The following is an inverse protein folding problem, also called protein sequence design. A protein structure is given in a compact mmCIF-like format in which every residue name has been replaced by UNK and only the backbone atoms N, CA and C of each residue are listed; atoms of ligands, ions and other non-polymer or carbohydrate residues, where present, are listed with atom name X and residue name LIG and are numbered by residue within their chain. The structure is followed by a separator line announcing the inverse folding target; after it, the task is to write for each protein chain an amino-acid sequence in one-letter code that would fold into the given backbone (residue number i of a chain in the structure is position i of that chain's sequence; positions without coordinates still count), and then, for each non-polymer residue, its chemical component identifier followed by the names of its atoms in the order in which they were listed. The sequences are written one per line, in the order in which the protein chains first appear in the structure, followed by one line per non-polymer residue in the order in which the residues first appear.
data_IF_914352324862
#
_entry.id   IF_914352324862
#
_cell.length_a   1.000
_cell.length_b   1.000
_cell.length_c   1.000
_cell.angle_alpha   90.00
_cell.angle_beta   90.00
_cell.angle_gamma   90.00
#
_symmetry.space_group_name_H-M   'P 1'
#
loop_
_entity.id
_entity.type
_entity.pdbx_description
1 polymer ?
#
# COMPACT_ATOMS: atom_id res chain seq x y z
N UNK A 1 -66.23 125.66 1.81
CA UNK A 1 -64.98 126.43 2.47
C UNK A 1 -63.95 126.48 1.71
N UNK A 2 -63.37 128.19 1.71
CA UNK A 2 -61.91 128.59 1.89
C UNK A 2 -61.91 127.88 -0.02
N UNK A 3 -60.60 128.59 -0.70
CA UNK A 3 -61.14 130.06 -0.74
C UNK A 3 -59.51 130.26 -2.01
N UNK A 4 -59.01 131.50 -2.39
CA UNK A 4 -58.29 131.86 -3.56
C UNK A 4 -57.70 131.33 -4.99
N UNK A 5 -57.49 132.04 -5.51
CA UNK A 5 -57.96 133.25 -5.87
C UNK A 5 -56.69 134.44 -5.87
N UNK A 6 -55.98 134.77 -6.57
CA UNK A 6 -55.81 135.55 -7.80
C UNK A 6 -53.89 135.95 -7.76
N UNK A 7 -54.27 136.63 -8.93
CA UNK A 7 -52.69 137.11 -9.06
C UNK A 7 -51.83 136.62 -10.31
N UNK A 8 -51.37 137.03 -10.88
CA UNK A 8 -51.09 138.14 -12.14
C UNK A 8 -50.34 137.86 -13.36
N UNK A 9 -50.55 138.29 -14.56
CA UNK A 9 -51.33 139.34 -15.26
C UNK A 9 -49.96 140.08 -15.65
N UNK A 10 -50.33 140.16 -16.83
CA UNK A 10 -49.63 141.16 -17.71
C UNK A 10 -48.48 140.42 -19.00
N UNK A 11 -49.32 139.99 -20.55
CA UNK A 11 -48.47 141.50 -21.08
C UNK A 11 -49.49 141.15 -22.80
N UNK A 12 -50.43 142.40 -22.24
CA UNK A 12 -50.91 142.84 -23.65
C UNK A 12 -50.14 142.86 -24.77
N UNK A 13 -50.63 142.59 -25.99
CA UNK A 13 -51.16 143.33 -27.42
C UNK A 13 -49.73 143.20 -28.05
N UNK A 14 -49.49 142.05 -29.07
CA UNK A 14 -48.48 142.09 -29.95
C UNK A 14 -48.83 141.06 -30.84
N UNK A 15 -49.78 141.38 -32.21
CA UNK A 15 -49.23 139.74 -33.41
C UNK A 15 -50.82 139.02 -33.36
N UNK A 16 -52.10 139.91 -33.39
CA UNK A 16 -53.30 139.67 -34.63
C UNK A 16 -52.37 139.66 -35.91
N UNK A 17 -51.39 138.43 -36.33
CA UNK A 17 -50.78 137.96 -37.46
C UNK A 17 -51.53 136.75 -38.02
N UNK A 18 -52.30 136.95 -38.92
CA UNK A 18 -52.46 135.24 -39.86
C UNK A 18 -51.87 134.70 -39.24
N UNK A 19 -52.13 134.11 -38.39
CA UNK A 19 -52.54 132.08 -38.47
C UNK A 19 -53.71 132.41 -39.51
N UNK A 20 -53.99 132.01 -41.17
CA UNK A 20 -54.55 131.33 -41.63
C UNK A 20 -55.32 130.87 -41.19
N UNK A 21 -56.81 130.96 -41.15
CA UNK A 21 -57.68 129.59 -40.49
C UNK A 21 -57.07 128.23 -41.55
N UNK A 22 -56.58 128.32 -42.43
CA UNK A 22 -55.77 127.52 -43.56
C UNK A 22 -54.50 127.54 -43.12
N UNK A 23 -53.72 127.48 -42.34
CA UNK A 23 -52.69 126.96 -41.86
C UNK A 23 -53.00 126.10 -40.43
N UNK A 24 -54.01 126.38 -39.58
CA UNK A 24 -54.34 126.16 -38.28
C UNK A 24 -55.23 124.57 -39.00
N UNK A 25 -55.94 124.69 -40.03
CA UNK A 25 -56.15 123.36 -41.13
C UNK A 25 -55.44 122.43 -41.29
N UNK A 26 -54.42 122.80 -42.43
CA UNK A 26 -53.27 122.36 -42.50
C UNK A 26 -52.59 121.69 -41.97
N UNK A 27 -52.51 122.19 -40.27
CA UNK A 27 -51.90 121.38 -39.24
C UNK A 27 -52.88 120.30 -38.58
N UNK A 28 -53.64 120.74 -38.57
CA UNK A 28 -54.73 119.36 -38.23
C UNK A 28 -54.94 118.40 -39.55
N UNK A 29 -55.58 118.45 -39.96
CA UNK A 29 -54.83 118.37 -41.67
C UNK A 29 -53.81 117.06 -41.68
N UNK A 30 -52.47 117.95 -41.48
CA UNK A 30 -51.29 116.72 -41.30
C UNK A 30 -51.27 116.07 -39.82
N UNK A 31 -51.48 116.40 -38.51
CA UNK A 31 -52.07 115.94 -37.72
C UNK A 31 -53.03 114.35 -37.83
N UNK A 32 -53.87 115.01 -38.53
CA UNK A 32 -54.70 113.71 -38.86
C UNK A 32 -54.32 112.74 -39.65
N UNK A 33 -53.91 112.89 -41.00
CA UNK A 33 -52.88 112.06 -41.90
C UNK A 33 -51.97 111.41 -40.92
N UNK A 34 -50.87 112.09 -40.14
CA UNK A 34 -49.82 111.44 -38.96
C UNK A 34 -50.78 110.75 -38.46
N UNK A 35 -51.56 110.74 -37.63
CA UNK A 35 -52.68 109.50 -36.70
C UNK A 35 -53.23 108.76 -37.42
N UNK A 36 -53.53 108.81 -38.57
CA UNK A 36 -54.14 107.25 -39.41
C UNK A 36 -52.76 106.61 -39.72
N UNK A 37 -51.73 107.49 -40.69
CA UNK A 37 -50.62 106.77 -40.85
C UNK A 37 -49.99 106.01 -39.58
N UNK A 38 -50.28 106.12 -38.15
CA UNK A 38 -49.84 105.53 -36.90
C UNK A 38 -50.48 104.32 -36.43
N UNK A 39 -51.94 105.10 -36.97
CA UNK A 39 -53.06 103.84 -36.84
C UNK A 39 -52.61 102.56 -37.78
N UNK A 40 -52.50 102.87 -38.98
CA UNK A 40 -52.02 101.62 -40.12
C UNK A 40 -50.40 101.12 -39.79
N UNK A 41 -49.84 101.89 -39.22
CA UNK A 41 -48.13 101.01 -38.66
C UNK A 41 -48.57 100.38 -37.45
N UNK A 42 -49.41 100.97 -36.43
CA UNK A 42 -50.11 100.27 -35.76
C UNK A 42 -50.70 98.86 -35.76
N UNK A 43 -51.61 98.98 -36.97
CA UNK A 43 -52.31 97.80 -37.26
C UNK A 43 -51.29 96.58 -38.53
N UNK A 44 -50.31 97.38 -38.88
CA UNK A 44 -49.43 96.55 -39.47
C UNK A 44 -48.77 95.40 -38.82
N UNK A 45 -48.27 96.32 -37.78
CA UNK A 45 -47.43 95.49 -36.44
C UNK A 45 -47.92 94.48 -35.61
N UNK A 46 -49.41 94.91 -35.29
CA UNK A 46 -50.14 93.81 -34.82
C UNK A 46 -50.23 92.57 -35.54
N UNK A 47 -50.65 92.55 -37.06
CA UNK A 47 -50.72 91.87 -38.32
C UNK A 47 -49.33 90.83 -38.46
N UNK A 48 -48.53 91.79 -38.14
CA UNK A 48 -47.23 90.81 -38.01
C UNK A 48 -46.86 90.09 -37.08
N UNK A 49 -47.30 90.92 -35.90
CA UNK A 49 -47.02 89.96 -34.03
C UNK A 49 -48.17 89.00 -34.31
N UNK A 50 -49.15 89.23 -34.73
CA UNK A 50 -50.21 87.72 -34.59
C UNK A 50 -49.35 86.79 -35.63
N UNK A 51 -49.03 86.98 -37.13
CA UNK A 51 -48.13 86.02 -37.92
C UNK A 51 -47.01 85.41 -37.05
N UNK A 52 -46.32 86.43 -36.73
CA UNK A 52 -45.08 85.60 -35.38
C UNK A 52 -45.87 84.43 -34.42
N UNK A 53 -46.57 85.01 -33.50
CA UNK A 53 -47.11 84.12 -32.82
C UNK A 53 -47.61 82.77 -33.46
N UNK A 54 -48.70 83.06 -34.59
CA UNK A 54 -49.39 81.96 -35.08
C UNK A 54 -48.08 80.58 -35.90
N UNK A 55 -47.15 81.11 -36.10
CA UNK A 55 -45.83 80.62 -36.86
C UNK A 55 -44.77 79.83 -35.54
N UNK A 56 -44.92 80.96 -34.59
CA UNK A 56 -44.98 79.88 -33.13
C UNK A 56 -45.36 79.28 -32.75
N UNK A 57 -46.66 79.14 -32.94
CA UNK A 57 -47.43 78.31 -31.92
C UNK A 57 -47.27 77.06 -32.62
N UNK A 58 -47.64 77.17 -33.68
CA UNK A 58 -47.62 75.68 -35.17
C UNK A 58 -46.32 75.19 -34.84
N UNK A 59 -44.44 76.15 -34.90
CA UNK A 59 -43.49 75.14 -34.65
C UNK A 59 -43.52 74.24 -33.26
N UNK A 60 -44.06 75.30 -32.02
CA UNK A 60 -43.94 74.72 -30.78
C UNK A 60 -44.88 73.11 -30.83
N UNK A 61 -46.22 73.41 -31.47
CA UNK A 61 -46.79 72.10 -31.56
C UNK A 61 -46.35 71.07 -32.61
N UNK A 62 -45.83 71.09 -33.60
CA UNK A 62 -44.87 70.37 -34.18
C UNK A 62 -43.98 69.87 -33.57
N UNK A 63 -43.05 70.50 -32.89
CA UNK A 63 -41.64 69.98 -31.67
C UNK A 63 -42.32 69.35 -30.22
N UNK A 64 -43.43 69.61 -29.82
CA UNK A 64 -44.48 68.64 -29.12
C UNK A 64 -44.68 67.47 -29.70
N UNK A 65 -45.09 67.47 -30.72
CA UNK A 65 -46.03 65.95 -31.71
C UNK A 65 -44.45 64.75 -31.83
N UNK A 66 -43.16 65.47 -32.34
CA UNK A 66 -42.20 64.60 -32.48
C UNK A 66 -41.12 64.58 -30.95
N UNK A 67 -41.72 65.74 -30.28
CA UNK A 67 -41.13 65.16 -28.83
C UNK A 67 -41.82 63.69 -28.35
N UNK A 68 -43.17 63.88 -28.50
CA UNK A 68 -44.19 62.98 -27.85
C UNK A 68 -43.97 61.50 -28.63
N UNK A 69 -43.86 61.43 -30.33
CA UNK A 69 -43.61 60.50 -31.15
C UNK A 69 -42.34 59.91 -30.43
N UNK A 70 -41.23 60.61 -30.13
CA UNK A 70 -39.71 60.10 -29.86
C UNK A 70 -39.86 59.50 -28.45
N UNK A 71 -40.62 59.93 -27.46
CA UNK A 71 -40.90 59.30 -26.26
C UNK A 71 -41.37 58.11 -26.25
N UNK A 72 -42.12 58.61 -27.06
CA UNK A 72 -43.39 56.75 -27.43
C UNK A 72 -42.40 55.56 -28.30
N UNK A 73 -41.73 55.99 -29.22
CA UNK A 73 -40.72 55.33 -29.95
C UNK A 73 -39.33 54.97 -29.03
N UNK A 74 -38.90 55.59 -28.13
CA UNK A 74 -38.13 55.23 -27.45
C UNK A 74 -38.28 54.21 -25.55
N UNK A 75 -39.63 54.60 -25.65
CA UNK A 75 -40.13 53.87 -24.57
C UNK A 75 -40.31 52.06 -24.91
N UNK A 76 -41.25 52.06 -26.27
CA UNK A 76 -41.20 50.97 -26.90
C UNK A 76 -39.67 50.04 -27.12
N UNK A 77 -38.95 50.97 -27.53
CA UNK A 77 -37.74 50.29 -27.52
C UNK A 77 -37.16 50.23 -26.09
N UNK A 78 -37.01 50.78 -25.21
CA UNK A 78 -36.55 50.24 -23.74
C UNK A 78 -37.57 48.96 -23.37
N UNK A 79 -38.86 48.96 -23.93
CA UNK A 79 -39.64 47.43 -23.25
C UNK A 79 -39.20 46.45 -24.26
N UNK A 80 -38.82 46.57 -25.58
CA UNK A 80 -38.55 45.48 -26.15
C UNK A 80 -37.19 44.83 -25.86
N UNK A 81 -35.90 45.43 -25.49
CA UNK A 81 -34.56 45.25 -25.27
C UNK A 81 -34.97 44.81 -23.35
N UNK A 82 -35.96 45.29 -22.69
CA UNK A 82 -35.88 44.69 -21.02
C UNK A 82 -36.41 43.27 -21.60
N UNK A 83 -37.24 43.22 -22.63
CA UNK A 83 -38.02 41.74 -22.66
C UNK A 83 -36.85 41.04 -23.06
N UNK A 84 -35.52 41.12 -24.41
CA UNK A 84 -35.13 40.61 -24.84
C UNK A 84 -33.69 39.98 -23.72
N UNK A 85 -33.65 40.84 -23.03
CA UNK A 85 -32.74 40.77 -21.60
C UNK A 85 -32.95 39.63 -21.22
N UNK A 86 -34.39 39.93 -20.75
CA UNK A 86 -35.44 38.59 -19.71
C UNK A 86 -35.51 37.55 -20.17
N UNK A 87 -35.58 37.28 -21.54
CA UNK A 87 -35.83 35.98 -22.50
C UNK A 87 -34.47 35.62 -22.40
N UNK A 88 -33.67 36.68 -22.24
CA UNK A 88 -31.87 35.63 -22.57
C UNK A 88 -31.40 35.26 -21.03
N UNK A 89 -31.87 36.27 -20.02
CA UNK A 89 -31.22 35.68 -18.72
C UNK A 89 -32.30 34.69 -18.22
N UNK A 90 -33.47 34.03 -18.80
CA UNK A 90 -33.95 33.00 -18.66
C UNK A 90 -33.25 31.81 -19.02
N UNK A 91 -32.64 32.02 -20.47
CA UNK A 91 -32.35 30.89 -21.22
C UNK A 91 -31.04 30.69 -20.63
N UNK A 92 -30.33 31.35 -20.04
CA UNK A 92 -28.99 31.13 -19.63
C UNK A 92 -29.44 30.52 -18.29
N UNK A 93 -30.32 30.82 -17.18
CA UNK A 93 -30.63 30.30 -15.96
C UNK A 93 -30.91 28.59 -16.45
N UNK A 94 -31.84 28.69 -17.40
CA UNK A 94 -32.51 27.17 -18.09
C UNK A 94 -31.18 26.00 -18.04
N UNK A 95 -30.22 26.66 -18.65
CA UNK A 95 -29.14 26.28 -19.38
C UNK A 95 -28.39 25.61 -17.94
N UNK A 96 -28.03 26.36 -17.19
CA UNK A 96 -27.23 26.15 -15.69
C UNK A 96 -27.84 25.34 -15.22
N UNK A 97 -29.36 25.15 -15.01
CA UNK A 97 -29.98 24.62 -14.62
C UNK A 97 -29.93 22.68 -15.01
N UNK A 98 -29.78 22.57 -16.08
CA UNK A 98 -29.40 21.58 -16.93
C UNK A 98 -28.30 21.04 -16.73
N UNK A 99 -27.35 22.00 -16.56
CA UNK A 99 -25.51 22.00 -16.09
C UNK A 99 -25.37 21.27 -14.56
N UNK A 100 -26.35 22.15 -13.59
CA UNK A 100 -26.41 21.29 -12.72
C UNK A 100 -27.15 19.81 -12.24
N UNK A 101 -27.55 19.55 -12.89
CA UNK A 101 -28.77 17.83 -13.58
C UNK A 101 -27.44 17.12 -13.40
N UNK A 102 -26.69 17.93 -14.63
CA UNK A 102 -25.79 16.62 -15.34
C UNK A 102 -24.67 16.62 -14.32
N UNK A 103 -24.19 17.54 -14.00
CA UNK A 103 -23.10 17.52 -12.46
C UNK A 103 -24.10 16.61 -11.44
N UNK A 104 -25.04 16.38 -10.70
CA UNK A 104 -25.35 15.56 -9.99
C UNK A 104 -25.67 14.05 -10.15
N UNK A 105 -25.56 13.93 -11.45
CA UNK A 105 -25.64 12.56 -11.94
C UNK A 105 -24.64 12.14 -12.25
N UNK A 106 -23.45 12.87 -12.94
CA UNK A 106 -22.06 12.73 -12.32
C UNK A 106 -21.41 12.57 -11.55
N UNK A 107 -21.42 12.96 -10.47
CA UNK A 107 -21.38 12.99 -9.02
C UNK A 107 -21.77 11.59 -7.89
N UNK A 108 -23.37 11.30 -8.54
CA UNK A 108 -24.00 10.11 -8.31
C UNK A 108 -23.12 8.86 -8.90
N UNK A 109 -22.89 8.76 -9.73
CA UNK A 109 -21.75 7.97 -10.54
C UNK A 109 -20.44 8.03 -9.63
N UNK A 110 -19.87 8.76 -9.74
CA UNK A 110 -18.06 8.64 -8.87
C UNK A 110 -18.26 8.24 -7.56
N UNK A 111 -19.76 8.29 -7.20
CA UNK A 111 -19.65 8.02 -5.77
C UNK A 111 -19.79 6.90 -5.33
N UNK A 112 -20.94 6.10 -6.84
CA UNK A 112 -20.85 4.49 -6.86
C UNK A 112 -19.57 3.98 -7.01
N UNK A 113 -18.68 4.44 -7.94
CA UNK A 113 -17.75 4.12 -7.96
C UNK A 113 -16.45 4.18 -7.21
N UNK A 114 -16.35 4.93 -6.02
CA UNK A 114 -15.57 5.62 -4.97
C UNK A 114 -15.78 3.89 -3.78
N UNK A 115 -17.16 4.11 -3.58
CA UNK A 115 -17.92 2.68 -3.16
C UNK A 115 -17.60 1.40 -3.13
N UNK A 116 -17.38 0.99 -4.31
CA UNK A 116 -17.14 -0.33 -4.95
C UNK A 116 -15.34 0.09 -5.03
N UNK A 117 -14.62 1.08 -5.46
CA UNK A 117 -13.10 0.62 -5.25
C UNK A 117 -12.85 0.80 -3.55
N UNK A 118 -13.39 1.32 -2.76
CA UNK A 118 -13.46 1.12 -1.07
C UNK A 118 -13.57 -0.22 -0.60
N UNK A 119 -14.25 -0.74 -1.74
CA UNK A 119 -14.62 -2.42 -0.84
C UNK A 119 -13.80 -3.49 -1.51
N UNK A 120 -13.05 -3.19 -2.87
CA UNK A 120 -12.08 -3.55 -3.56
C UNK A 120 -10.70 -3.93 -3.08
N UNK A 121 -10.24 -2.18 -2.65
CA UNK A 121 -9.30 -2.34 -1.41
C UNK A 121 -9.16 -3.01 -0.35
N UNK A 122 -10.98 -2.94 0.56
CA UNK A 122 -10.36 -3.76 1.85
C UNK A 122 -10.11 -5.42 1.42
N UNK A 123 -10.84 -5.82 0.54
CA UNK A 123 -10.79 -7.16 -0.20
C UNK A 123 -9.40 -7.55 -0.74
N UNK A 124 -8.43 -6.59 -1.05
CA UNK A 124 -6.77 -6.69 -1.42
C UNK A 124 -6.60 -7.01 -0.04
N UNK A 125 -6.92 -5.59 1.14
CA UNK A 125 -5.89 -5.97 2.54
C UNK A 125 -6.33 -7.05 3.16
N UNK A 126 -7.82 -7.85 2.93
CA UNK A 126 -7.71 -8.69 3.70
C UNK A 126 -6.96 -10.21 3.51
N UNK A 127 -6.25 -10.47 1.95
CA UNK A 127 -5.63 -11.39 0.99
C UNK A 127 -3.94 -11.15 1.82
N UNK A 128 -3.26 -9.85 1.77
CA UNK A 128 -2.19 -9.45 2.33
C UNK A 128 -1.96 -10.03 4.24
N UNK A 129 -2.87 -9.90 4.86
CA UNK A 129 -3.19 -10.75 6.05
C UNK A 129 -2.92 -12.35 5.97
N UNK A 130 -3.62 -12.97 4.75
CA UNK A 130 -3.44 -14.31 4.93
C UNK A 130 -2.38 -14.61 4.40
N UNK A 131 -1.27 -14.26 3.35
CA UNK A 131 -0.25 -14.10 2.99
C UNK A 131 1.06 -13.78 4.11
N UNK A 132 0.79 -12.84 5.02
CA UNK A 132 1.65 -12.96 6.06
C UNK A 132 1.37 -14.40 7.05
N UNK A 133 0.58 -14.39 7.63
CA UNK A 133 -0.14 -15.63 7.89
C UNK A 133 0.54 -16.83 7.41
N UNK A 134 0.50 -17.41 6.09
CA UNK A 134 1.27 -18.29 5.02
C UNK A 134 2.70 -17.98 5.81
N UNK A 135 3.39 -16.79 4.88
CA UNK A 135 4.81 -17.02 5.59
C UNK A 135 5.22 -17.35 6.76
N UNK A 136 4.61 -17.10 7.94
CA UNK A 136 4.91 -17.37 9.45
C UNK A 136 4.81 -19.01 9.25
N UNK A 137 4.10 -19.60 9.10
CA UNK A 137 3.58 -21.06 9.26
C UNK A 137 4.91 -21.72 7.82
N UNK A 138 5.12 -21.07 6.83
CA UNK A 138 6.34 -21.45 6.30
C UNK A 138 7.48 -21.74 7.10
N UNK A 139 8.07 -20.33 7.81
CA UNK A 139 8.81 -20.84 8.92
C UNK A 139 9.24 -21.60 10.19
N UNK A 140 7.55 -22.03 10.36
CA UNK A 140 7.59 -22.88 11.59
C UNK A 140 8.14 -24.45 10.73
N UNK A 141 7.60 -24.95 9.48
CA UNK A 141 7.41 -26.03 8.47
C UNK A 141 9.35 -25.89 8.53
N UNK A 142 9.97 -25.13 7.67
CA UNK A 142 11.30 -25.04 7.60
C UNK A 142 12.09 -25.39 9.05
N UNK A 143 11.51 -24.65 10.03
CA UNK A 143 12.50 -25.28 11.58
C UNK A 143 12.05 -26.94 11.97
N UNK A 144 11.08 -27.14 11.73
CA UNK A 144 10.49 -28.75 11.82
C UNK A 144 11.06 -29.90 11.15
N UNK A 145 11.29 -29.10 9.98
CA UNK A 145 12.40 -29.66 9.07
C UNK A 145 13.75 -30.10 9.34
N UNK A 146 14.33 -28.67 9.69
CA UNK A 146 15.59 -28.85 10.20
C UNK A 146 15.99 -29.49 11.07
N UNK A 147 15.03 -29.55 12.15
CA UNK A 147 14.82 -30.79 13.55
C UNK A 147 14.79 -32.05 13.33
N UNK A 148 13.95 -32.02 12.09
CA UNK A 148 13.80 -33.79 11.84
C UNK A 148 15.45 -34.46 11.12
N UNK A 149 15.55 -33.26 10.15
CA UNK A 149 17.24 -33.89 9.98
C UNK A 149 17.94 -34.15 10.86
N UNK A 150 18.22 -33.42 11.54
CA UNK A 150 19.19 -33.61 13.05
C UNK A 150 18.53 -34.72 13.99
N UNK A 151 17.40 -34.90 13.93
CA UNK A 151 16.94 -36.47 14.85
C UNK A 151 17.79 -37.79 13.67
N UNK A 152 16.69 -37.92 12.67
CA UNK A 152 17.41 -38.52 11.56
C UNK A 152 18.63 -39.26 11.62
N UNK A 153 19.69 -37.79 11.67
CA UNK A 153 21.63 -37.97 11.95
C UNK A 153 21.63 -38.71 13.57
N UNK A 154 21.12 -38.78 13.92
CA UNK A 154 21.29 -39.09 15.58
C UNK A 154 20.23 -40.71 16.47
N UNK A 155 19.40 -40.93 14.46
CA UNK A 155 18.95 -41.90 14.86
C UNK A 155 19.58 -43.35 13.90
N UNK A 156 20.77 -43.13 13.18
CA UNK A 156 20.92 -43.96 12.68
C UNK A 156 21.72 -45.59 13.66
N UNK A 157 21.44 -46.49 13.88
CA UNK A 157 21.57 -47.33 14.67
C UNK A 157 23.01 -47.90 14.10
N UNK A 158 23.89 -47.72 15.48
CA UNK A 158 25.52 -48.09 15.14
C UNK A 158 25.44 -49.44 14.44
N UNK A 159 26.08 -49.62 13.21
CA UNK A 159 26.11 -50.74 12.34
C UNK A 159 27.05 -51.65 13.36
N UNK A 160 27.13 -52.94 13.31
CA UNK A 160 27.69 -53.59 13.91
C UNK A 160 29.08 -54.06 12.94
N UNK A 161 30.33 -54.16 13.25
CA UNK A 161 31.90 -53.86 12.68
C UNK A 161 31.61 -55.90 11.52
N UNK A 162 30.67 -57.03 12.12
CA UNK A 162 30.34 -58.30 11.60
C UNK A 162 29.12 -58.57 11.63
N UNK A 163 28.57 -59.22 10.60
CA UNK A 163 27.55 -59.88 10.59
C UNK A 163 27.31 -61.45 10.84
N UNK A 164 26.68 -62.65 11.25
CA UNK A 164 26.35 -63.66 11.51
C UNK A 164 26.77 -64.63 9.61
N UNK A 165 26.65 -63.24 9.15
CA UNK A 165 26.81 -64.05 7.48
C UNK A 165 28.46 -63.80 7.01
N UNK A 166 29.14 -62.77 7.42
CA UNK A 166 30.49 -62.56 7.38
C UNK A 166 31.33 -63.85 7.35
N UNK A 167 32.47 -63.70 6.64
CA UNK A 167 33.45 -64.85 6.95
C UNK A 167 34.24 -64.99 8.17
N UNK A 168 34.66 -66.16 8.35
CA UNK A 168 34.73 -66.61 9.34
C UNK A 168 36.59 -65.84 9.74
N UNK A 169 36.91 -65.73 8.23
CA UNK A 169 38.20 -65.13 8.48
C UNK A 169 38.26 -63.58 8.88
N UNK A 170 36.95 -62.73 8.63
CA UNK A 170 37.11 -61.72 9.16
C UNK A 170 37.16 -61.27 10.96
N UNK A 171 37.18 -62.31 11.39
CA UNK A 171 37.13 -62.83 13.12
C UNK A 171 38.82 -62.34 13.33
N UNK A 172 38.59 -61.07 14.19
CA UNK A 172 40.52 -60.82 14.92
C UNK A 172 41.03 -61.87 15.12
N UNK A 173 42.29 -62.41 14.63
CA UNK A 173 42.91 -63.41 15.03
C UNK A 173 42.98 -64.85 14.45
N UNK A 174 41.89 -64.57 13.64
CA UNK A 174 41.79 -66.04 12.64
C UNK A 174 42.73 -64.98 11.26
N UNK A 175 43.57 -66.37 11.08
CA UNK A 175 44.43 -65.82 9.76
C UNK A 175 43.46 -66.87 8.20
N UNK A 176 43.85 -66.66 7.31
CA UNK A 176 43.63 -67.23 6.32
C UNK A 176 43.15 -69.14 5.93
N UNK A 177 44.58 -69.67 6.55
CA UNK A 177 45.19 -70.80 7.34
C UNK A 177 43.94 -71.72 8.13
N UNK A 178 43.71 -70.79 9.26
CA UNK A 178 43.01 -71.12 9.98
C UNK A 178 41.66 -71.09 9.74
N UNK A 179 41.13 -70.35 8.49
CA UNK A 179 40.10 -69.93 8.06
C UNK A 179 39.47 -71.33 7.34
N UNK A 180 40.45 -71.68 6.52
CA UNK A 180 39.66 -72.74 5.95
C UNK A 180 40.24 -74.15 6.77
N UNK A 181 41.05 -74.32 7.79
CA UNK A 181 40.55 -75.67 7.93
C UNK A 181 39.56 -75.16 9.14
N UNK A 182 38.89 -74.22 9.48
CA UNK A 182 37.75 -73.94 10.31
C UNK A 182 36.62 -74.24 9.25
N UNK A 183 36.88 -73.75 7.48
CA UNK A 183 35.95 -73.81 6.82
C UNK A 183 35.80 -75.47 6.35
N UNK A 184 36.52 -76.72 6.63
CA UNK A 184 36.75 -77.91 6.22
C UNK A 184 35.86 -78.70 7.24
N UNK A 185 35.66 -78.06 8.57
CA UNK A 185 34.93 -78.69 9.56
C UNK A 185 33.46 -78.19 9.45
N UNK A 186 33.03 -77.74 8.35
CA UNK A 186 31.42 -76.73 8.25
C UNK A 186 31.54 -75.28 9.07
N UNK A 187 32.71 -74.76 9.54
CA UNK A 187 32.13 -73.63 9.68
C UNK A 187 32.86 -72.56 8.95
N UNK A 188 31.96 -72.05 8.44
CA UNK A 188 32.18 -70.93 7.38
C UNK A 188 31.61 -69.53 7.57
N UNK A 189 31.15 -69.12 8.31
CA UNK A 189 30.78 -68.06 9.03
C UNK A 189 31.29 -67.54 10.34
N UNK A 190 30.72 -66.47 10.64
CA UNK A 190 31.03 -66.12 12.40
C UNK A 190 29.79 -66.35 13.14
N UNK A 191 28.65 -66.49 12.39
CA UNK A 191 27.63 -67.14 13.01
C UNK A 191 27.65 -68.37 13.83
N UNK A 192 28.34 -69.59 12.45
CA UNK A 192 28.30 -70.74 12.81
C UNK A 192 29.83 -71.10 13.49
N UNK A 193 30.86 -69.81 13.86
CA UNK A 193 31.97 -70.15 14.76
C UNK A 193 31.63 -69.85 16.19
N UNK A 194 30.40 -68.70 16.46
CA UNK A 194 29.71 -68.52 17.73
C UNK A 194 29.14 -70.00 18.33
N UNK A 195 27.95 -70.39 17.43
CA UNK A 195 27.47 -71.72 17.94
C UNK A 195 27.74 -72.90 17.62
N UNK A 196 29.08 -72.84 17.53
CA UNK A 196 29.80 -74.18 17.39
C UNK A 196 30.89 -74.88 18.48
N UNK A 197 30.57 -75.88 18.99
CA UNK A 197 31.18 -76.62 20.40
C UNK A 197 32.80 -76.31 20.30
N UNK A 198 33.31 -75.14 21.27
CA UNK A 198 34.87 -75.09 21.37
C UNK A 198 35.67 -76.65 21.39
N UNK A 199 35.30 -77.64 21.91
CA UNK A 199 36.00 -78.72 21.74
C UNK A 199 36.07 -79.54 20.27
N UNK A 200 35.12 -79.12 19.82
CA UNK A 200 35.51 -79.80 18.08
C UNK A 200 36.39 -78.84 17.61
N UNK A 201 36.16 -77.63 17.74
CA UNK A 201 37.29 -76.82 17.13
C UNK A 201 38.70 -77.08 17.93
N UNK A 202 38.90 -77.38 18.71
CA UNK A 202 40.16 -77.66 19.31
C UNK A 202 40.36 -78.75 19.11
N UNK A 203 39.97 -79.91 18.57
CA UNK A 203 40.02 -81.20 18.47
C UNK A 203 40.64 -81.28 16.88
N UNK A 204 39.76 -80.40 16.29
CA UNK A 204 40.26 -80.44 14.68
C UNK A 204 41.47 -79.54 14.06
N UNK A 205 41.49 -78.62 14.78
CA UNK A 205 42.30 -77.19 14.23
C UNK A 205 43.64 -77.10 15.10
N UNK A 206 43.82 -78.00 16.19
CA UNK A 206 45.04 -77.90 17.24
C UNK A 206 45.24 -76.44 17.79
N UNK A 207 44.15 -75.61 17.20
CA UNK A 207 44.16 -74.51 18.52
C UNK A 207 44.12 -75.14 19.62
N UNK A 208 44.60 -74.27 21.24
CA UNK A 208 44.25 -74.14 22.55
C UNK A 208 42.79 -73.71 22.80
N UNK A 209 42.13 -74.81 23.89
CA UNK A 209 40.69 -74.06 23.81
C UNK A 209 40.94 -72.32 24.32
N UNK A 210 41.76 -71.44 25.27
CA UNK A 210 41.90 -70.66 25.39
C UNK A 210 41.96 -69.34 24.25
N UNK A 211 42.49 -69.98 22.83
CA UNK A 211 42.35 -69.72 21.68
C UNK A 211 40.88 -69.24 20.99
N UNK A 212 40.38 -70.62 21.31
CA UNK A 212 39.02 -70.97 20.69
C UNK A 212 37.92 -70.51 21.14
N UNK A 213 38.20 -70.19 22.30
CA UNK A 213 37.38 -69.10 23.52
C UNK A 213 37.62 -67.52 23.29
N UNK A 214 38.67 -67.09 22.87
CA UNK A 214 38.68 -65.57 22.13
C UNK A 214 38.79 -65.40 20.85
N UNK A 215 38.16 -66.60 20.10
CA UNK A 215 37.80 -66.65 18.81
C UNK A 215 36.32 -66.21 18.44
N UNK A 216 36.01 -66.97 19.96
CA UNK A 216 34.16 -66.98 19.77
C UNK A 216 33.82 -65.50 20.74
N UNK A 217 34.77 -65.52 21.29
CA UNK A 217 34.47 -64.41 22.06
C UNK A 217 34.32 -62.92 21.71
N UNK A 218 35.53 -62.64 20.56
CA UNK A 218 35.77 -62.02 19.53
C UNK A 218 34.60 -61.77 18.61
N UNK A 219 34.22 -62.86 18.19
CA UNK A 219 33.36 -62.88 16.93
C UNK A 219 31.70 -61.98 17.74
N UNK A 220 31.77 -62.68 18.69
CA UNK A 220 30.36 -62.52 19.82
C UNK A 220 30.58 -60.85 19.89
N UNK A 221 31.19 -60.27 20.21
CA UNK A 221 31.66 -59.03 20.36
C UNK A 221 31.51 -57.95 18.93
N UNK A 222 31.76 -58.74 18.39
CA UNK A 222 31.75 -58.09 16.42
C UNK A 222 30.78 -57.74 16.26
N UNK A 223 29.76 -58.56 16.44
CA UNK A 223 27.89 -58.89 16.48
C UNK A 223 27.28 -57.71 16.89
N UNK A 224 27.70 -56.68 17.58
CA UNK A 224 27.21 -55.79 18.56
C UNK A 224 27.38 -54.61 17.79
N UNK A 225 26.47 -53.88 17.79
CA UNK A 225 26.36 -52.60 17.02
C UNK A 225 26.99 -51.25 17.88
N UNK A 226 28.09 -50.46 16.88
CA UNK A 226 28.63 -49.41 17.71
C UNK A 226 29.90 -49.53 18.20
N UNK A 227 29.90 -51.13 18.37
CA UNK A 227 31.43 -51.33 18.86
C UNK A 227 32.66 -51.64 17.54
N UNK A 228 34.01 -50.79 17.70
CA UNK A 228 34.52 -50.82 16.71
C UNK A 228 36.13 -51.75 17.45
N UNK A 229 36.30 -51.84 15.98
CA UNK A 229 37.76 -52.71 16.54
C UNK A 229 38.64 -52.28 17.79
N UNK A 230 38.94 -50.77 18.24
CA UNK A 230 39.32 -50.15 19.27
C UNK A 230 38.78 -50.85 20.43
N UNK A 231 37.41 -50.56 20.40
CA UNK A 231 37.05 -50.48 21.68
C UNK A 231 37.13 -52.08 22.13
N UNK A 232 36.96 -53.11 21.28
CA UNK A 232 37.16 -54.54 21.52
C UNK A 232 38.63 -54.85 21.79
N UNK A 233 39.80 -54.19 21.27
CA UNK A 233 41.20 -54.11 22.14
C UNK A 233 41.09 -53.23 23.68
N UNK A 234 40.53 -52.48 24.05
CA UNK A 234 40.56 -52.10 25.06
C UNK A 234 39.52 -53.11 26.53
N UNK A 235 38.24 -53.92 25.68
CA UNK A 235 37.49 -54.60 26.77
C UNK A 235 38.48 -56.08 26.89
N UNK A 236 39.34 -56.48 25.63
CA UNK A 236 40.43 -57.21 25.83
C UNK A 236 40.98 -57.19 27.01
N UNK A 237 41.80 -55.64 27.25
CA UNK A 237 42.73 -55.71 28.17
C UNK A 237 42.09 -55.44 29.48
N UNK A 238 40.69 -55.43 29.70
CA UNK A 238 39.92 -55.68 30.64
C UNK A 238 39.41 -57.05 30.83
N UNK A 239 40.47 -58.04 30.36
CA UNK A 239 39.83 -58.99 30.81
C UNK A 239 38.23 -59.32 30.11
N UNK A 240 37.60 -58.60 29.51
CA UNK A 240 36.09 -59.00 28.43
C UNK A 240 36.42 -59.31 27.51
N UNK A 241 36.20 -60.33 27.28
CA UNK A 241 36.61 -60.94 25.99
C UNK A 241 35.24 -61.72 25.02
N UNK A 242 34.43 -61.93 25.36
CA UNK A 242 32.62 -62.22 25.06
C UNK A 242 31.65 -60.96 25.82
N UNK A 243 30.29 -61.52 24.90
CA UNK A 243 29.09 -60.82 25.44
C UNK A 243 28.56 -61.06 26.86
N UNK A 244 29.18 -62.34 27.44
CA UNK A 244 28.53 -62.67 29.02
C UNK A 244 29.27 -61.60 29.91
N UNK A 245 30.60 -61.72 29.68
CA UNK A 245 31.32 -60.49 30.06
C UNK A 245 31.08 -59.37 30.17
N UNK A 246 30.42 -59.12 28.66
CA UNK A 246 30.24 -57.43 29.07
C UNK A 246 29.06 -57.41 29.60
N UNK A 247 27.76 -58.28 29.47
CA UNK A 247 26.45 -57.81 30.26
C UNK A 247 26.81 -58.04 31.32
N UNK A 248 27.74 -58.36 32.21
CA UNK A 248 27.90 -58.46 33.36
C UNK A 248 28.33 -57.14 33.90
N UNK A 249 28.94 -56.30 33.35
CA UNK A 249 29.40 -54.81 33.52
C UNK A 249 28.12 -53.87 33.85
N UNK A 250 28.84 -52.99 34.85
CA UNK A 250 27.80 -52.04 34.67
C UNK A 250 28.22 -50.62 34.32
N UNK A 251 27.22 -49.92 33.62
CA UNK A 251 27.85 -48.65 32.21
C UNK A 251 28.80 -47.84 33.21
N UNK A 252 28.81 -46.60 34.27
CA UNK A 252 29.49 -46.16 35.44
C UNK A 252 30.80 -46.67 35.03
N UNK A 253 30.77 -48.02 35.94
CA UNK A 253 32.23 -48.31 36.26
C UNK A 253 33.18 -49.03 35.09
N UNK A 254 32.51 -49.85 33.90
CA UNK A 254 33.20 -49.77 32.75
C UNK A 254 33.29 -48.71 32.36
N UNK A 255 33.24 -48.03 32.09
CA UNK A 255 33.39 -46.38 31.52
C UNK A 255 34.85 -46.36 32.09
N UNK A 256 34.60 -45.79 33.37
CA UNK A 256 35.81 -45.70 34.46
C UNK A 256 37.35 -46.27 34.25
N UNK A 257 36.77 -47.90 33.91
CA UNK A 257 38.10 -48.86 33.44
C UNK A 257 38.21 -48.35 32.16
N UNK A 258 37.36 -48.45 31.39
CA UNK A 258 38.05 -47.73 29.81
C UNK A 258 38.42 -47.17 29.63
N UNK A 259 38.40 -45.71 29.92
CA UNK A 259 39.29 -44.44 30.46
C UNK A 259 40.75 -44.75 31.20
N UNK A 260 40.49 -45.79 32.48
CA UNK A 260 42.03 -45.69 32.54
C UNK A 260 42.81 -46.55 31.98
N UNK A 261 42.93 -47.13 31.15
CA UNK A 261 43.39 -48.23 30.10
C UNK A 261 43.23 -47.21 28.90
N UNK A 262 42.62 -46.86 28.31
CA UNK A 262 42.69 -45.68 27.15
C UNK A 262 43.58 -44.43 27.38
N UNK A 263 43.75 -44.20 28.46
CA UNK A 263 44.43 -42.88 28.67
C UNK A 263 46.32 -43.72 28.80
N UNK A 264 46.45 -44.77 29.42
CA UNK A 264 47.82 -45.54 29.16
C UNK A 264 48.28 -45.73 27.67
N UNK A 265 46.93 -46.28 26.62
CA UNK A 265 47.40 -46.72 25.34
C UNK A 265 47.38 -45.42 24.81
N UNK A 266 46.65 -44.22 24.70
CA UNK A 266 47.10 -42.98 23.99
C UNK A 266 48.12 -42.64 24.42
N UNK A 267 48.60 -42.66 25.68
CA UNK A 267 50.75 -42.36 26.03
C UNK A 267 51.59 -43.13 25.42
N UNK A 268 50.76 -44.52 24.85
CA UNK A 268 51.82 -45.32 23.90
C UNK A 268 51.50 -45.66 22.56
N UNK A 269 50.46 -44.55 21.80
CA UNK A 269 50.43 -44.46 20.93
C UNK A 269 49.53 -45.36 19.77
N UNK A 270 48.85 -46.26 21.08
CA UNK A 270 48.09 -47.39 20.34
C UNK A 270 46.67 -46.85 19.87
N UNK A 271 46.27 -45.95 20.62
CA UNK A 271 44.42 -45.54 20.08
C UNK A 271 44.70 -43.79 20.08
N UNK A 272 43.84 -43.72 19.38
CA UNK A 272 43.89 -42.08 18.99
C UNK A 272 42.60 -41.39 19.88
N UNK A 273 42.62 -39.75 20.18
CA UNK A 273 41.57 -39.42 20.99
C UNK A 273 40.27 -38.79 20.71
N UNK A 274 39.91 -39.61 19.51
CA UNK A 274 39.07 -39.90 18.53
C UNK A 274 37.98 -41.25 18.87
N UNK A 275 38.82 -42.24 19.29
CA UNK A 275 38.68 -43.84 19.26
C UNK A 275 38.25 -43.52 21.40
N UNK A 276 38.41 -42.64 21.51
CA UNK A 276 37.44 -42.96 23.27
C UNK A 276 36.29 -43.38 23.05
N UNK A 277 35.93 -44.31 23.75
CA UNK A 277 34.28 -44.96 23.95
C UNK A 277 33.49 -43.55 24.58
N UNK A 278 32.72 -43.36 24.42
CA UNK A 278 31.44 -42.51 24.95
C UNK A 278 30.79 -43.06 26.14
N UNK A 279 29.99 -42.71 27.09
CA UNK A 279 29.48 -42.86 28.22
C UNK A 279 28.09 -43.86 27.35
N UNK A 280 27.35 -43.24 26.30
CA UNK A 280 26.02 -43.22 25.52
C UNK A 280 26.62 -44.83 24.39
N UNK A 281 27.40 -44.62 24.04
CA UNK A 281 28.09 -46.21 23.55
C UNK A 281 28.38 -47.26 24.28
N UNK A 282 28.79 -47.23 25.20
CA UNK A 282 29.23 -47.80 26.10
C UNK A 282 28.07 -48.56 27.31
N UNK A 283 27.18 -47.67 27.69
CA UNK A 283 25.56 -47.99 27.80
C UNK A 283 25.06 -48.78 26.97
N UNK A 284 24.77 -48.71 25.52
CA UNK A 284 24.47 -49.12 24.53
C UNK A 284 24.68 -50.90 23.98
N UNK A 285 26.17 -50.66 24.27
CA UNK A 285 26.60 -52.11 24.44
C UNK A 285 26.31 -52.74 25.67
N UNK A 286 26.17 -52.35 26.43
CA UNK A 286 25.57 -53.04 27.44
C UNK A 286 24.19 -54.05 27.42
N UNK A 287 23.00 -52.78 27.50
CA UNK A 287 22.07 -52.70 27.03
C UNK A 287 21.66 -54.16 26.15
N UNK A 288 22.46 -53.71 24.92
CA UNK A 288 22.05 -54.42 23.16
C UNK A 288 22.69 -56.32 23.93
N UNK A 289 23.36 -56.28 24.51
CA UNK A 289 24.05 -57.41 24.98
C UNK A 289 22.96 -58.61 26.18
N UNK A 290 22.37 -57.59 26.94
CA UNK A 290 21.60 -57.87 28.06
C UNK A 290 20.07 -58.21 27.53
N UNK A 291 19.93 -57.84 26.16
CA UNK A 291 18.38 -57.63 25.36
C UNK A 291 18.43 -59.57 25.18
#
# INVERSE_FOLDING_TARGET
MFATLAFLGGTTHALVSELSVEDQIKTVNEKANRLQAGQESQQKVLESVQARVFLVDESLERTRKELSKGIVDQGDSIKQNLELNHQSQQKVLDAMQGRVFLLDEDMKSLKKGLKDQSIAVRAVGANLVELAILAKQKGEIDDIKAKLEQLEGTLIMPKALLTSKSDVEDVKGIGPLKATELKEIGIASVGDLVMADPKIITEKTGASENTVAKWQGRAQLSLVPGLKDKDMFLLEELDIIDRKGLAEQETIELSKKLNAIFKVNLAKGKVAEDDKPTIEEIDYWIKFVKS
#
